data_IF_535079226638
#
_entry.id   IF_535079226638
#
_cell.length_a   1.000
_cell.length_b   1.000
_cell.length_c   1.000
_cell.angle_alpha   90.00
_cell.angle_beta   90.00
_cell.angle_gamma   90.00
#
_symmetry.space_group_name_H-M   'P 1'
#
loop_
_entity.id
_entity.type
_entity.pdbx_description
1 polymer ?
#
# COMPACT_ATOMS: atom_id res chain seq x y z
N UNK A 1 -15.00 -13.68 13.49
CA UNK A 1 -14.65 -13.90 12.99
C UNK A 1 -13.86 -13.61 12.89
N UNK A 2 -13.71 -13.76 12.23
CA UNK A 2 -12.98 -13.49 12.31
C UNK A 2 -12.51 -13.51 12.13
N UNK A 3 -12.24 -13.43 12.32
CA UNK A 3 -11.61 -13.54 12.39
C UNK A 3 -10.63 -13.16 11.22
N UNK A 4 -10.38 -13.37 11.49
CA UNK A 4 -9.06 -13.11 10.12
C UNK A 4 -9.10 -11.58 10.18
N UNK A 5 -8.08 -10.68 10.22
CA UNK A 5 -8.16 -9.69 10.69
C UNK A 5 -9.04 -9.44 8.83
N UNK A 6 -9.34 -7.62 9.28
CA UNK A 6 -9.35 -6.76 7.59
C UNK A 6 -9.01 -6.96 6.70
N UNK A 7 -9.36 -6.94 5.52
CA UNK A 7 -8.75 -6.64 4.30
C UNK A 7 -8.27 -5.30 4.44
N UNK A 8 -7.11 -4.43 4.05
CA UNK A 8 -6.83 -3.11 3.57
C UNK A 8 -6.16 -3.30 2.73
N UNK A 9 -6.39 -2.54 1.83
CA UNK A 9 -5.65 -2.21 0.34
C UNK A 9 -4.67 -1.03 0.40
N UNK A 10 -3.36 -0.54 0.22
CA UNK A 10 -3.08 0.16 0.56
C UNK A 10 -1.96 0.34 -1.20
N UNK A 11 -1.29 1.21 -1.63
CA UNK A 11 -0.58 1.31 -3.21
C UNK A 11 0.67 2.09 -2.26
N UNK A 12 1.31 1.03 -2.77
CA UNK A 12 3.13 0.87 -2.93
C UNK A 12 4.26 1.84 -3.70
N UNK A 13 4.34 2.91 -3.14
CA UNK A 13 5.30 3.46 -3.63
C UNK A 13 6.83 3.94 -3.68
N UNK A 14 7.12 2.75 -3.12
CA UNK A 14 8.60 3.22 -2.59
C UNK A 14 9.00 1.71 -2.02
N UNK A 15 10.09 1.53 -1.96
CA UNK A 15 10.42 0.29 -1.18
C UNK A 15 12.13 0.75 -1.26
N UNK A 16 12.41 0.81 -0.03
CA UNK A 16 14.46 0.49 0.43
C UNK A 16 15.08 -0.07 1.60
N UNK A 17 16.16 0.07 1.53
CA UNK A 17 16.75 -0.63 2.35
C UNK A 17 17.12 -0.06 3.45
N UNK A 18 16.96 0.88 3.55
CA UNK A 18 17.13 2.26 4.48
C UNK A 18 15.93 2.90 4.74
N UNK A 19 16.18 3.57 5.61
CA UNK A 19 14.86 4.62 5.89
C UNK A 19 14.66 5.97 5.09
N UNK A 20 13.63 6.16 4.63
CA UNK A 20 13.48 7.14 3.49
C UNK A 20 12.74 8.42 4.54
N UNK A 21 13.62 9.74 4.16
CA UNK A 21 12.54 11.08 4.84
C UNK A 21 11.18 10.83 4.50
N UNK A 22 10.69 11.25 5.42
CA UNK A 22 8.85 11.22 5.05
C UNK A 22 9.19 11.90 3.55
N UNK A 23 9.69 13.27 3.41
CA UNK A 23 9.78 14.37 2.32
C UNK A 23 10.27 14.10 1.41
N UNK A 24 10.41 12.80 1.09
CA UNK A 24 11.42 12.26 0.01
C UNK A 24 10.96 13.09 -0.94
N UNK A 25 11.63 13.09 -2.57
CA UNK A 25 11.48 13.58 -3.42
C UNK A 25 10.98 12.00 -4.29
N UNK A 26 10.91 10.98 -3.96
CA UNK A 26 10.78 9.48 -4.42
C UNK A 26 8.81 9.67 -4.20
N UNK A 27 8.31 10.38 -3.08
CA UNK A 27 6.87 10.27 -2.69
C UNK A 27 5.91 11.32 -3.77
N UNK A 28 6.86 11.79 -4.33
CA UNK A 28 6.21 12.96 -5.06
C UNK A 28 4.79 14.01 -4.67
N UNK A 29 3.72 14.01 -4.85
CA UNK A 29 2.68 14.93 -4.05
C UNK A 29 2.23 14.34 -3.21
N UNK A 30 2.83 13.12 -2.55
CA UNK A 30 2.22 12.52 -1.86
C UNK A 30 3.66 12.13 -0.66
N UNK A 31 4.10 13.39 -0.29
CA UNK A 31 5.44 13.26 1.00
C UNK A 31 4.44 14.19 1.63
N UNK A 32 4.60 13.33 2.87
CA UNK A 32 3.85 13.87 4.37
C UNK A 32 2.92 12.35 4.33
N UNK A 33 2.41 12.11 3.50
CA UNK A 33 1.00 11.15 3.61
C UNK A 33 1.48 10.20 3.59
N UNK A 34 2.53 9.33 2.92
CA UNK A 34 3.05 7.87 3.15
C UNK A 34 3.16 7.12 4.22
N UNK A 35 2.66 6.28 4.63
CA UNK A 35 2.85 5.39 5.64
C UNK A 35 4.53 4.02 5.36
N UNK A 36 5.19 4.12 6.51
CA UNK A 36 6.38 3.53 6.28
C UNK A 36 6.04 2.10 7.15
N UNK A 37 6.00 1.10 6.48
CA UNK A 37 5.83 -0.15 7.15
C UNK A 37 7.42 -1.20 6.53
N UNK A 38 8.25 -1.67 7.50
CA UNK A 38 8.91 -2.59 7.14
C UNK A 38 8.55 -4.25 7.03
N UNK A 39 8.91 -4.77 6.24
CA UNK A 39 8.71 -5.86 5.92
C UNK A 39 9.45 -6.74 5.51
N UNK A 40 10.20 -7.83 5.99
CA UNK A 40 11.46 -8.58 5.92
C UNK A 40 12.79 -8.01 5.34
N UNK A 41 12.68 -7.01 6.38
CA UNK A 41 14.33 -6.01 7.00
C UNK A 41 14.13 -4.47 5.51
N UNK A 42 12.63 -4.68 5.00
CA UNK A 42 12.79 -3.61 3.71
C UNK A 42 11.98 -2.24 4.01
N UNK A 43 12.19 -1.27 3.96
CA UNK A 43 11.13 -0.20 4.44
C UNK A 43 10.24 0.18 3.03
N UNK A 44 9.14 -0.19 3.61
CA UNK A 44 8.23 0.01 2.32
C UNK A 44 6.99 1.28 2.58
N UNK A 45 6.93 2.02 1.80
CA UNK A 45 5.96 3.21 1.76
C UNK A 45 4.38 3.36 1.08
N UNK A 46 3.83 3.20 1.86
CA UNK A 46 2.50 3.23 0.86
C UNK A 46 1.46 4.42 1.27
N UNK A 47 0.75 4.49 0.43
CA UNK A 47 -0.23 5.24 -0.02
C UNK A 47 -1.91 4.85 0.31
N UNK A 48 -2.86 5.83 0.76
CA UNK A 48 -4.03 5.28 0.96
C UNK A 48 -4.17 4.10 2.40
N UNK A 49 -5.20 3.52 2.30
CA UNK A 49 -5.84 2.35 3.21
C UNK A 49 -7.10 2.16 3.32
N UNK A 50 -7.63 1.54 2.66
CA UNK A 50 -9.21 1.15 2.30
C UNK A 50 -9.05 -0.46 2.39
N UNK A 51 -10.74 -0.79 2.70
CA UNK A 51 -11.12 -2.07 2.21
C UNK A 51 -12.04 -2.58 1.38
N UNK A 52 -12.04 -1.40 0.04
CA UNK A 52 -12.77 -1.63 -0.86
C UNK A 52 -11.76 -1.31 -1.77
N UNK A 53 -11.73 -2.61 -2.90
CA UNK A 53 -11.16 -2.64 -3.94
C UNK A 53 -11.10 -1.95 -4.90
N UNK A 54 -12.11 -1.57 -5.27
CA UNK A 54 -12.60 -0.47 -6.02
C UNK A 54 -12.01 0.85 -6.29
N UNK A 55 -12.24 1.35 -4.51
CA UNK A 55 -11.55 2.56 -4.52
C UNK A 55 -9.59 2.48 -4.44
N UNK A 56 -9.40 1.50 -4.34
CA UNK A 56 -8.02 0.98 -3.79
C UNK A 56 -7.59 1.25 -5.99
N UNK A 57 -8.43 0.63 -6.64
CA UNK A 57 -7.94 0.87 -8.36
C UNK A 57 -7.77 1.91 -8.14
N UNK A 58 -9.00 3.03 -7.96
CA UNK A 58 -9.31 4.10 -8.21
C UNK A 58 -7.89 5.09 -7.71
N UNK A 59 -7.76 4.94 -6.50
CA UNK A 59 -6.42 5.53 -5.84
C UNK A 59 -4.87 4.68 -6.39
N UNK A 60 -4.90 3.61 -7.10
CA UNK A 60 -3.77 3.37 -7.95
C UNK A 60 -3.56 4.60 -8.78
N UNK A 61 -4.33 4.48 -9.76
CA UNK A 61 -4.53 4.95 -10.89
C UNK A 61 -4.06 6.41 -10.72
N UNK A 62 -4.45 6.75 -9.92
CA UNK A 62 -4.27 8.56 -9.55
C UNK A 62 -3.05 8.30 -8.84
N UNK A 63 -2.26 7.47 -8.36
CA UNK A 63 -0.95 7.71 -7.95
C UNK A 63 -0.16 7.13 -8.80
N UNK A 64 -0.50 6.67 -10.06
CA UNK A 64 0.40 6.25 -11.11
C UNK A 64 0.93 7.31 -11.98
N UNK A 65 -0.36 8.28 -12.26
CA UNK A 65 0.21 9.87 -12.69
C UNK A 65 1.39 10.32 -12.29
N UNK A 66 1.85 9.92 -10.45
CA UNK A 66 2.79 10.91 -10.00
C UNK A 66 3.88 10.15 -9.89
N UNK A 67 3.41 8.68 -9.78
CA UNK A 67 4.51 7.66 -9.58
C UNK A 67 4.32 6.60 -10.08
N UNK A 68 5.56 6.05 -11.50
CA UNK A 68 4.90 5.26 -12.42
C UNK A 68 4.80 4.03 -12.34
N UNK A 69 5.33 3.58 -11.08
CA UNK A 69 5.76 2.24 -10.63
C UNK A 69 5.12 1.87 -9.31
N UNK A 70 4.34 2.83 -8.94
CA UNK A 70 3.31 2.40 -7.62
C UNK A 70 2.52 1.55 -8.57
N UNK A 71 2.19 0.30 -7.20
CA UNK A 71 1.19 -0.47 -7.48
C UNK A 71 0.43 -1.46 -6.07
N UNK A 72 -0.66 -1.93 -5.92
CA UNK A 72 -1.43 -2.23 -5.17
C UNK A 72 -1.09 -3.12 -4.44
N UNK A 73 -1.20 -2.86 -3.18
CA UNK A 73 -0.92 -4.40 -2.42
C UNK A 73 -2.08 -4.47 -1.36
N UNK A 74 -2.53 -5.92 -0.98
CA UNK A 74 -3.17 -6.11 -0.26
C UNK A 74 -2.53 -6.73 1.59
N UNK A 75 -2.87 -5.90 2.63
CA UNK A 75 -2.88 -6.36 3.83
C UNK A 75 -3.68 -7.48 4.74
N UNK A 76 -3.60 -8.38 5.10
CA UNK A 76 -3.90 -9.22 6.14
C UNK A 76 -3.98 -8.81 7.43
N UNK A 77 -4.24 -7.79 8.28
CA UNK A 77 -3.73 -7.07 9.58
C UNK A 77 -2.80 -6.58 9.39
N UNK A 78 -1.26 -7.28 9.50
CA UNK A 78 0.28 -6.86 9.08
C UNK A 78 0.76 -7.52 8.41
N UNK A 79 0.01 -8.03 7.78
CA UNK A 79 0.70 -9.16 6.79
C UNK A 79 0.08 -8.86 5.42
N UNK A 80 0.90 -8.70 4.28
CA UNK A 80 0.72 -8.41 3.11
C UNK A 80 0.12 -10.14 2.29
N UNK A 81 -1.05 -9.91 1.51
CA UNK A 81 -1.28 -10.96 0.74
C UNK A 81 -1.58 -11.00 -0.12
N UNK A 82 -1.97 -11.90 -1.79
CA UNK A 82 -2.08 -11.48 -2.77
C UNK A 82 -3.19 -10.88 -3.12
N UNK A 83 -2.98 -9.97 -4.21
CA UNK A 83 -4.47 -9.04 -3.89
C UNK A 83 -5.96 -10.15 -4.57
N UNK A 84 -5.29 -10.85 -5.18
CA UNK A 84 -6.51 -12.24 -5.70
C UNK A 84 -6.69 -12.69 -4.32
N UNK A 85 -6.00 -13.04 -3.94
CA UNK A 85 -6.69 -13.55 -2.38
C UNK A 85 -7.15 -12.90 -1.63
N UNK A 86 -7.05 -11.85 -1.68
CA UNK A 86 -7.89 -10.44 -0.76
C UNK A 86 -9.40 -10.67 -1.13
N UNK A 87 -8.99 -10.64 -2.43
CA UNK A 87 -10.45 -10.31 -2.94
C UNK A 87 -11.31 -11.35 -2.87
N UNK A 88 -11.20 -12.61 -2.79
CA UNK A 88 -11.68 -13.79 -2.61
C UNK A 88 -12.16 -14.00 -1.53
N UNK A 89 -11.29 -13.13 -0.26
CA UNK A 89 -11.84 -13.32 1.00
C UNK A 89 -13.09 -12.57 1.18
N UNK A 90 -13.29 -11.61 0.70
CA UNK A 90 -14.27 -10.22 0.72
C UNK A 90 -15.39 -10.46 -0.05
N UNK A 91 -15.13 -11.84 -0.71
CA UNK A 91 -16.49 -11.99 -1.30
C UNK A 91 -17.87 -12.92 -0.87
#
# INVERSE_FOLDING_TARGET
>A
DDSGGEIVYRVQVASAPQKLPKNSSRFGPYRGEVQEIVIGGTYKYFVGGTSSYHEALSLQTQVRKSIRDAFLVAFDGDKTIPVGEARRRQQ
#
